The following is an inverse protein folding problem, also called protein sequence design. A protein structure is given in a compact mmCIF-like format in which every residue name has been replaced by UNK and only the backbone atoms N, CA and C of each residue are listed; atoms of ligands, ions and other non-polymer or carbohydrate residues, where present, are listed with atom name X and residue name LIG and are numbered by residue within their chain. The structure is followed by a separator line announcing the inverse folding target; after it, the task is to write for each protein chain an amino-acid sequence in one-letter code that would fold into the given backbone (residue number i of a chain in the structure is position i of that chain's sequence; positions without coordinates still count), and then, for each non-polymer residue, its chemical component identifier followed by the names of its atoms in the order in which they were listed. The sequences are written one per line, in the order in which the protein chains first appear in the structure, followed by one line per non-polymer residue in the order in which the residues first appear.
data_IF_787885105486
#
_entry.id   IF_787885105486
#
_cell.length_a   1.000
_cell.length_b   1.000
_cell.length_c   1.000
_cell.angle_alpha   90.00
_cell.angle_beta   90.00
_cell.angle_gamma   90.00
#
_symmetry.space_group_name_H-M   'P 1'
#
loop_
_entity.id
_entity.type
_entity.pdbx_description
1 polymer ?
#
# COMPACT_ATOMS: atom_id res chain seq x y z
N UNK A 1 11.40 21.81 4.63
CA UNK A 1 9.82 21.48 5.29
C UNK A 1 9.06 21.75 4.51
N UNK A 2 8.75 20.89 3.84
CA UNK A 2 7.78 20.20 2.16
C UNK A 2 6.39 19.48 3.05
N UNK A 3 6.44 19.94 4.26
CA UNK A 3 5.79 18.75 4.63
C UNK A 3 4.15 18.48 4.70
N UNK A 4 3.19 19.40 4.75
CA UNK A 4 2.06 19.26 4.46
C UNK A 4 1.39 20.57 4.07
N UNK A 5 0.57 20.77 2.90
CA UNK A 5 0.13 21.32 1.62
C UNK A 5 -0.94 21.99 2.19
N UNK A 6 -1.13 22.12 3.62
CA UNK A 6 -2.91 22.49 4.23
C UNK A 6 -2.50 24.01 3.73
N UNK A 7 -2.16 25.03 3.18
CA UNK A 7 -2.55 26.24 3.17
C UNK A 7 -3.75 26.44 1.79
N UNK A 8 -3.28 25.25 0.93
CA UNK A 8 -4.12 24.65 -0.32
C UNK A 8 -5.00 23.67 -0.27
N UNK A 9 -5.39 23.14 1.09
CA UNK A 9 -6.54 22.26 1.31
C UNK A 9 -7.77 22.99 1.41
N UNK A 10 -8.99 22.18 0.54
CA UNK A 10 -10.24 22.95 0.83
C UNK A 10 -11.16 22.32 1.06
N UNK A 11 -11.24 21.60 2.36
CA UNK A 11 -11.91 20.21 1.93
C UNK A 11 -13.46 20.84 2.02
N UNK A 12 -14.18 21.94 1.99
CA UNK A 12 -15.39 22.59 1.38
C UNK A 12 -15.44 21.58 -0.12
N UNK A 13 -14.48 21.91 -0.81
CA UNK A 13 -14.35 21.41 -2.43
C UNK A 13 -14.54 20.14 -2.44
N UNK A 14 -13.40 19.15 -1.74
CA UNK A 14 -13.72 18.06 -1.42
C UNK A 14 -15.44 17.61 -1.81
N UNK A 15 -16.21 18.19 -0.17
CA UNK A 15 -17.35 17.33 0.19
C UNK A 15 -18.61 18.12 -1.13
N UNK A 16 -18.11 19.09 -1.73
CA UNK A 16 -18.94 19.71 -2.66
C UNK A 16 -18.83 18.70 -3.72
N UNK A 17 -17.51 18.17 -4.36
CA UNK A 17 -17.75 17.39 -5.33
C UNK A 17 -18.11 16.12 -5.20
N UNK A 18 -18.37 15.26 -3.44
CA UNK A 18 -18.67 14.16 -3.50
C UNK A 18 -20.19 14.47 -3.53
N UNK A 19 -21.11 15.48 -2.76
CA UNK A 19 -22.14 15.12 -3.14
C UNK A 19 -22.85 15.55 -4.67
N UNK A 20 -22.18 16.18 -5.72
CA UNK A 20 -22.68 16.61 -6.74
C UNK A 20 -22.52 14.87 -7.88
N UNK A 21 -21.87 14.13 -7.27
CA UNK A 21 -21.50 12.82 -7.83
C UNK A 21 -22.31 11.57 -6.91
N UNK A 22 -23.23 12.24 -5.80
CA UNK A 22 -23.74 11.50 -4.75
C UNK A 22 -23.17 10.43 -4.52
N UNK A 23 -21.80 10.52 -4.10
CA UNK A 23 -20.76 9.78 -3.47
C UNK A 23 -20.61 10.23 -1.52
N UNK A 24 -20.39 8.80 -1.05
CA UNK A 24 -20.19 9.01 0.39
C UNK A 24 -19.10 9.10 0.72
N UNK A 25 -18.49 9.65 1.32
CA UNK A 25 -16.70 9.96 1.72
C UNK A 25 -16.57 9.26 3.02
N UNK A 26 -17.38 9.00 3.68
CA UNK A 26 -17.51 7.47 5.00
C UNK A 26 -17.42 6.45 3.76
N UNK A 27 -18.00 5.83 3.07
CA UNK A 27 -17.99 4.97 2.43
C UNK A 27 -16.35 4.35 2.16
N UNK A 28 -15.98 5.31 1.38
CA UNK A 28 -14.46 4.86 1.15
C UNK A 28 -12.91 5.37 2.15
N UNK A 29 -13.59 6.12 3.41
CA UNK A 29 -12.49 6.14 4.56
C UNK A 29 -12.52 5.67 5.41
N UNK A 30 -13.73 4.89 5.77
CA UNK A 30 -13.97 4.17 7.22
C UNK A 30 -14.49 2.90 6.72
N UNK A 31 -14.16 2.14 5.72
CA UNK A 31 -14.81 0.68 5.46
C UNK A 31 -13.30 -0.23 5.90
N UNK A 32 -13.18 -1.44 6.01
CA UNK A 32 -12.12 -2.49 5.70
C UNK A 32 -12.89 -3.09 4.64
N UNK A 33 -11.75 -3.24 3.59
CA UNK A 33 -11.69 -4.05 2.88
C UNK A 33 -11.07 -5.28 2.54
N UNK A 34 -11.95 -6.28 1.99
CA UNK A 34 -11.66 -7.56 1.81
C UNK A 34 -10.71 -8.18 0.55
N UNK A 35 -9.71 -8.74 0.95
CA UNK A 35 -8.76 -9.09 0.02
C UNK A 35 -8.74 -9.57 -1.19
N UNK A 36 -9.92 -9.79 -1.42
CA UNK A 36 -10.71 -10.83 -3.13
C UNK A 36 -11.39 -9.79 -3.30
N UNK A 37 -11.44 -8.37 -2.71
CA UNK A 37 -11.77 -7.13 -3.55
C UNK A 37 -10.79 -6.49 -4.82
N UNK A 38 -11.24 -6.09 -6.16
CA UNK A 38 -10.64 -5.17 -7.07
C UNK A 38 -10.13 -4.16 -6.28
N UNK A 39 -9.00 -3.31 -5.95
CA UNK A 39 -8.60 -2.58 -5.55
C UNK A 39 -8.31 -1.22 -6.65
N UNK A 40 -8.46 0.20 -6.22
CA UNK A 40 -8.39 0.80 -6.73
C UNK A 40 -6.85 0.65 -7.60
N UNK A 41 -5.90 0.56 -7.54
CA UNK A 41 -4.35 0.33 -7.40
C UNK A 41 -3.87 -0.86 -8.23
N UNK A 42 -4.77 -2.19 -8.39
CA UNK A 42 -5.02 -3.42 -8.82
C UNK A 42 -4.46 -3.44 -9.66
N UNK A 43 -4.20 -2.28 -10.81
CA UNK A 43 -4.09 -2.37 -12.10
C UNK A 43 -2.54 -1.33 -12.35
N UNK A 44 -2.26 -1.64 -11.05
CA UNK A 44 -0.49 -0.72 -11.25
C UNK A 44 0.45 -2.03 -10.96
N UNK A 45 1.26 -2.11 -12.01
CA UNK A 45 2.55 -3.07 -11.70
C UNK A 45 3.79 -1.82 -10.94
N UNK A 46 3.51 -2.57 -10.05
CA UNK A 46 4.49 -1.54 -9.47
C UNK A 46 5.67 -2.80 -8.56
N UNK A 47 5.98 -3.86 -9.33
CA UNK A 47 6.88 -4.61 -9.19
C UNK A 47 6.77 -5.89 -8.00
N UNK A 48 5.67 -5.46 -7.18
CA UNK A 48 5.71 -5.86 -5.63
C UNK A 48 3.91 -6.65 -5.90
N UNK A 49 3.67 -7.90 -5.31
CA UNK A 49 2.42 -8.69 -5.57
C UNK A 49 1.74 -9.01 -4.91
N UNK A 50 0.68 -8.91 -4.70
CA UNK A 50 -0.93 -8.50 -3.98
C UNK A 50 -0.71 -9.42 -3.07
N UNK A 51 -0.14 -10.65 -3.24
CA UNK A 51 -0.08 -11.43 -2.00
C UNK A 51 0.72 -11.11 -1.20
N UNK A 52 1.52 -10.85 -1.52
CA UNK A 52 2.52 -9.99 -0.44
C UNK A 52 2.41 -8.83 0.28
N UNK A 53 1.69 -7.79 -0.36
CA UNK A 53 0.74 -6.55 0.29
C UNK A 53 -0.29 -7.19 1.37
N UNK A 54 -1.08 -8.34 0.76
CA UNK A 54 -2.24 -9.08 1.88
C UNK A 54 -1.57 -9.35 3.31
N UNK A 55 -0.01 -10.13 2.94
CA UNK A 55 0.63 -10.78 3.98
C UNK A 55 1.31 -9.84 4.85
N UNK A 56 1.66 -8.87 4.62
CA UNK A 56 2.07 -7.49 5.01
C UNK A 56 1.28 -6.68 5.74
N UNK A 57 -0.14 -6.86 5.85
CA UNK A 57 -0.90 -6.20 5.96
C UNK A 57 -1.85 -7.12 7.32
N UNK A 58 -1.83 -8.41 7.41
CA UNK A 58 -2.08 -9.42 8.36
C UNK A 58 -1.25 -8.98 9.35
N UNK A 59 0.43 -9.10 9.14
CA UNK A 59 1.38 -8.75 10.07
C UNK A 59 1.37 -7.91 10.64
N UNK A 60 1.00 -6.42 10.14
CA UNK A 60 0.53 -5.82 10.47
C UNK A 60 -0.19 -5.17 11.47
N UNK A 61 -1.58 -5.59 11.40
CA UNK A 61 -2.68 -6.14 12.43
C UNK A 61 -2.63 -7.07 14.06
N UNK A 62 -0.96 -7.92 13.05
CA UNK A 62 -1.07 -8.64 14.55
C UNK A 62 0.18 -7.54 15.19
N UNK A 63 0.93 -6.74 14.79
CA UNK A 63 1.39 -6.17 15.52
C UNK A 63 3.62 -6.56 15.16
N UNK A 64 3.37 -7.89 14.27
CA UNK A 64 4.76 -8.19 13.76
C UNK A 64 5.61 -7.74 12.91
N UNK A 65 6.65 -7.38 12.74
CA UNK A 65 7.36 -6.95 12.00
C UNK A 65 8.22 -7.55 10.66
N UNK A 66 8.04 -6.71 9.93
CA UNK A 66 8.65 -7.79 8.63
C UNK A 66 10.62 -7.47 8.98
N UNK A 67 11.01 -8.55 9.12
CA UNK A 67 12.69 -8.39 9.14
C UNK A 67 13.30 -7.70 7.65
N UNK A 68 14.80 -7.06 7.91
CA UNK A 68 14.88 -6.30 6.96
C UNK A 68 15.55 -7.11 5.92
N UNK A 69 14.98 -7.23 4.82
CA UNK A 69 15.73 -8.48 3.32
C UNK A 69 17.10 -8.54 3.25
N UNK A 70 17.75 -7.84 4.09
CA UNK A 70 19.42 -8.22 3.85
C UNK A 70 19.33 -9.27 5.41
N UNK A 71 18.61 -9.77 5.75
CA UNK A 71 18.82 -10.99 6.92
C UNK A 71 18.08 -12.11 5.74
N UNK A 72 17.05 -11.37 5.54
CA UNK A 72 16.03 -12.71 5.01
C UNK A 72 15.12 -11.72 4.04
N UNK A 73 14.86 -12.85 2.57
CA UNK A 73 14.49 -12.33 1.62
C UNK A 73 12.36 -11.97 2.27
N UNK A 74 11.79 -11.17 1.91
CA UNK A 74 10.35 -11.20 2.37
C UNK A 74 9.74 -11.55 1.09
N UNK A 75 9.89 -11.73 -0.08
CA UNK A 75 9.40 -12.57 -1.16
C UNK A 75 8.12 -11.58 -1.48
N UNK A 76 8.79 -9.76 -1.50
CA UNK A 76 7.71 -9.53 -2.24
C UNK A 76 7.48 -9.19 -3.94
N UNK A 77 8.27 -9.53 -4.63
CA UNK A 77 8.55 -10.00 -6.07
C UNK A 77 9.74 -8.69 -6.72
N UNK A 78 10.29 -7.90 -6.13
CA UNK A 78 10.97 -7.02 -6.85
C UNK A 78 12.39 -8.05 -7.42
N UNK A 79 12.64 -8.68 -6.58
CA UNK A 79 13.88 -9.40 -7.53
C UNK A 79 13.50 -10.33 -8.66
N UNK A 80 12.23 -11.07 -8.90
CA UNK A 80 11.85 -10.82 -10.13
C UNK A 80 12.43 -10.30 -11.49
N UNK A 81 11.71 -8.82 -10.92
CA UNK A 81 12.39 -7.29 -11.82
C UNK A 81 13.64 -7.05 -12.19
N UNK A 82 14.30 -7.38 -11.01
CA UNK A 82 15.75 -7.06 -11.07
C UNK A 82 16.39 -8.64 -11.62
N UNK A 83 16.37 -9.75 -11.99
CA UNK A 83 16.45 -10.88 -12.66
C UNK A 83 17.48 -11.30 -11.80
N UNK A 84 17.88 -11.11 -10.01
CA UNK A 84 18.44 -11.55 -9.42
C UNK A 84 17.93 -11.21 -7.77
N UNK A 85 18.92 -11.84 -6.91
CA UNK A 85 18.61 -11.54 -5.21
C UNK A 85 19.06 -9.67 -5.20
N UNK A 86 17.85 -9.29 -4.52
CA UNK A 86 17.84 -7.80 -4.29
C UNK A 86 19.42 -7.22 -3.34
N UNK A 87 19.61 -8.44 -2.63
CA UNK A 87 20.93 -8.45 -1.71
C UNK A 87 21.35 -9.83 -2.33
N UNK A 88 23.04 -9.52 -1.84
CA UNK A 88 23.95 -10.83 -2.28
C UNK A 88 23.22 -11.71 -0.73
N UNK A 89 23.80 -12.63 -0.98
CA UNK A 89 23.43 -13.46 -0.10
C UNK A 89 24.93 -13.79 0.97
N UNK A 90 23.99 -13.18 2.12
CA UNK A 90 24.84 -13.60 3.87
C UNK A 90 25.79 -14.50 3.73
N UNK A 91 26.89 -14.32 3.46
CA UNK A 91 28.08 -15.37 3.68
C UNK A 91 28.22 -15.61 4.84
N UNK A 92 27.61 -17.03 5.73
CA UNK A 92 27.79 -17.57 6.92
C UNK A 92 29.51 -16.95 7.26
#
# INVERSE_FOLDING_TARGET
RLDSWDEFFKAERWYAAFEKNGLDPAFYANRTRPYDEVMPWDHIDYMVSKAFLIRENEKAHAGIPTPPCREKCSGCGANKCLGRACFPEVTA
#
